data_IF_653286574204
#
_entry.id   IF_653286574204
#
_cell.length_a   1.000
_cell.length_b   1.000
_cell.length_c   1.000
_cell.angle_alpha   90.00
_cell.angle_beta   90.00
_cell.angle_gamma   90.00
#
_symmetry.space_group_name_H-M   'P 1'
#
loop_
_entity.id
_entity.type
_entity.pdbx_description
1 polymer ?
#
# COMPACT_ATOMS: atom_id res chain seq x y z
N UNK A 1 -1.03 -19.30 36.10
CA UNK A 1 0.06 -19.50 34.99
C UNK A 1 -0.14 -18.88 33.91
N UNK A 2 -0.28 -17.28 34.33
CA UNK A 2 -0.61 -16.56 32.98
C UNK A 2 0.40 -17.22 31.49
N UNK A 3 -0.07 -16.94 30.59
CA UNK A 3 0.53 -17.61 29.15
C UNK A 3 0.55 -15.63 28.41
N UNK A 4 1.84 -15.36 29.08
CA UNK A 4 1.98 -14.14 28.29
C UNK A 4 2.29 -14.22 26.71
N UNK A 5 1.44 -14.01 26.27
CA UNK A 5 0.86 -14.03 24.66
C UNK A 5 2.06 -13.48 23.84
N UNK A 6 3.51 -14.50 23.64
CA UNK A 6 4.32 -14.66 22.90
C UNK A 6 4.28 -14.16 21.59
N UNK A 7 2.96 -14.33 21.06
CA UNK A 7 2.18 -14.10 20.01
C UNK A 7 1.20 -12.58 19.18
N UNK A 8 1.03 -11.61 20.69
CA UNK A 8 0.49 -10.41 20.68
C UNK A 8 1.86 -9.28 20.18
N UNK A 9 1.72 -9.47 18.49
CA UNK A 9 2.06 -8.45 17.95
C UNK A 9 1.37 -7.32 18.53
N UNK A 10 2.10 -6.00 18.17
CA UNK A 10 1.86 -4.75 18.26
C UNK A 10 0.55 -4.60 17.88
N UNK A 11 -0.16 -3.85 18.44
CA UNK A 11 -1.34 -3.63 18.29
C UNK A 11 -1.89 -2.69 17.34
N UNK A 12 -2.69 -3.86 16.97
CA UNK A 12 -3.19 -3.41 15.40
C UNK A 12 -3.23 -1.61 15.53
N UNK A 13 -2.65 -1.58 13.96
CA UNK A 13 -2.22 0.08 13.81
C UNK A 13 -3.78 0.45 13.34
N UNK A 14 -4.42 1.22 13.47
CA UNK A 14 -5.82 1.70 12.87
C UNK A 14 -4.97 2.80 12.42
N UNK A 15 -5.33 2.66 10.82
CA UNK A 15 -5.21 3.60 9.60
C UNK A 15 -6.93 4.79 9.87
N UNK A 16 -6.44 5.90 9.21
CA UNK A 16 -7.67 7.13 8.87
C UNK A 16 -8.59 6.51 8.06
N UNK A 17 -9.83 6.90 7.54
CA UNK A 17 -10.55 6.33 6.37
C UNK A 17 -9.60 6.77 4.85
N UNK A 18 -9.56 6.51 4.39
CA UNK A 18 -8.86 6.88 3.20
C UNK A 18 -9.13 7.93 2.42
N UNK A 19 -8.77 8.94 1.47
CA UNK A 19 -9.49 10.23 1.31
C UNK A 19 -10.09 9.48 0.05
N UNK A 20 -9.92 8.96 -1.04
CA UNK A 20 -10.43 8.35 -2.26
C UNK A 20 -11.49 7.79 -2.39
N UNK A 21 -11.94 7.11 -1.18
CA UNK A 21 -13.10 5.90 -0.92
C UNK A 21 -14.00 6.25 -1.45
N UNK A 22 -14.69 7.39 -1.21
CA UNK A 22 -15.50 8.17 -1.60
C UNK A 22 -15.87 8.30 -3.08
N UNK A 23 -14.90 8.89 -3.42
CA UNK A 23 -15.06 9.12 -5.00
C UNK A 23 -14.87 7.60 -5.81
N UNK A 24 -14.00 7.14 -5.46
CA UNK A 24 -14.32 5.43 -5.81
C UNK A 24 -15.39 4.80 -5.78
N UNK A 25 -16.01 4.89 -4.81
CA UNK A 25 -17.52 4.56 -4.56
C UNK A 25 -18.46 5.07 -5.55
N UNK A 26 -18.21 6.51 -5.65
CA UNK A 26 -19.43 7.34 -6.58
C UNK A 26 -18.95 6.64 -7.75
N UNK A 27 -17.86 5.81 -8.36
CA UNK A 27 -17.81 5.34 -9.86
C UNK A 27 -16.95 6.55 -10.37
N UNK A 28 -16.39 7.33 -9.82
CA UNK A 28 -15.21 8.36 -10.46
C UNK A 28 -14.43 7.78 -11.15
N UNK A 29 -13.38 7.88 -12.03
CA UNK A 29 -12.57 7.91 -13.26
C UNK A 29 -11.30 7.50 -12.05
N UNK A 30 -10.68 6.23 -12.17
CA UNK A 30 -9.47 5.88 -11.48
C UNK A 30 -8.03 6.82 -11.37
N UNK A 31 -8.09 7.21 -12.65
CA UNK A 31 -6.47 8.16 -12.81
C UNK A 31 -6.89 9.44 -12.49
N UNK A 32 -8.33 9.88 -12.83
CA UNK A 32 -8.52 11.36 -12.11
C UNK A 32 -8.64 11.33 -10.72
N UNK A 33 -9.14 10.06 -9.99
CA UNK A 33 -9.25 9.77 -8.12
C UNK A 33 -7.46 9.80 -8.34
N UNK A 34 -6.79 9.31 -8.52
CA UNK A 34 -5.34 9.19 -8.00
C UNK A 34 -4.54 10.84 -8.71
N UNK A 35 -4.81 11.33 -9.34
CA UNK A 35 -4.63 12.65 -9.80
C UNK A 35 -5.10 14.36 -8.91
N UNK A 36 -6.63 13.48 -8.09
CA UNK A 36 -6.62 13.92 -7.10
C UNK A 36 -6.39 14.01 -5.40
N UNK A 37 -5.84 12.67 -5.00
CA UNK A 37 -5.47 11.72 -4.16
C UNK A 37 -4.46 11.13 -4.39
N UNK A 38 -3.15 11.76 -4.51
CA UNK A 38 -2.09 10.65 -5.06
C UNK A 38 -1.03 10.27 -3.82
N UNK A 39 -1.34 10.68 -2.69
CA UNK A 39 -1.50 9.84 -1.13
C UNK A 39 -2.12 9.11 -1.08
N UNK A 40 -3.21 8.51 -1.83
CA UNK A 40 -4.58 7.39 -1.35
C UNK A 40 -3.90 6.19 -2.09
N UNK A 41 -3.49 5.33 -0.81
CA UNK A 41 -2.95 3.56 -1.43
C UNK A 41 -4.14 2.94 -2.40
N UNK A 42 -5.47 3.32 -2.31
CA UNK A 42 -6.76 2.71 -2.23
C UNK A 42 -6.94 2.71 -4.22
N UNK A 43 -6.57 4.20 -4.16
CA UNK A 43 -6.67 4.80 -5.73
C UNK A 43 -5.70 4.37 -6.50
N UNK A 44 -4.47 3.89 -5.98
CA UNK A 44 -3.30 2.85 -6.94
C UNK A 44 -3.51 1.59 -7.43
N UNK A 45 -4.30 1.23 -6.09
CA UNK A 45 -4.45 -0.39 -6.20
C UNK A 45 -5.76 -0.51 -7.30
N UNK A 46 -6.89 0.30 -7.38
CA UNK A 46 -7.80 0.14 -8.00
C UNK A 46 -7.25 0.17 -9.57
N UNK A 47 -6.32 1.14 -9.60
CA UNK A 47 -5.81 1.92 -10.80
C UNK A 47 -4.88 0.60 -11.81
N UNK A 48 -4.32 -0.12 -10.44
CA UNK A 48 -3.31 -1.37 -10.89
C UNK A 48 -4.26 -2.38 -11.40
N UNK A 49 -5.34 -2.58 -10.77
CA UNK A 49 -6.11 -3.60 -11.22
C UNK A 49 -6.95 -2.58 -12.72
N UNK A 50 -7.35 -2.03 -13.44
CA UNK A 50 -7.80 -1.41 -14.14
C UNK A 50 -6.52 -1.86 -15.21
N UNK A 51 -5.20 -1.43 -15.30
CA UNK A 51 -4.17 -1.78 -15.86
C UNK A 51 -4.29 -2.94 -16.40
N UNK A 52 -4.45 -4.06 -15.10
CA UNK A 52 -4.49 -5.34 -15.81
C UNK A 52 -5.35 -6.23 -16.27
N UNK A 53 -6.94 -5.63 -15.64
CA UNK A 53 -7.71 -6.38 -16.38
C UNK A 53 -8.68 -6.44 -17.68
N UNK A 54 -7.53 -5.53 -18.57
CA UNK A 54 -7.75 -5.73 -20.40
C UNK A 54 -7.09 -6.41 -21.19
N UNK A 55 -6.22 -7.29 -19.94
CA UNK A 55 -4.86 -7.55 -20.84
C UNK A 55 -3.72 -6.47 -21.11
N UNK A 56 -3.59 -5.28 -20.60
CA UNK A 56 -3.05 -4.47 -20.23
C UNK A 56 -1.51 -4.42 -19.88
N UNK A 57 -0.63 -3.62 -19.66
CA UNK A 57 1.22 -3.77 -19.50
C UNK A 57 1.12 -4.44 -18.02
N UNK A 58 1.43 -5.35 -17.85
CA UNK A 58 1.68 -6.02 -16.51
C UNK A 58 2.95 -4.84 -15.63
N UNK A 59 3.97 -4.50 -16.79
CA UNK A 59 4.63 -3.68 -16.25
C UNK A 59 3.86 -1.80 -15.32
N UNK A 60 3.49 -1.57 -16.11
CA UNK A 60 2.52 -0.57 -16.01
C UNK A 60 1.20 -0.97 -14.78
N UNK A 61 0.73 -1.91 -14.60
CA UNK A 61 0.10 -2.49 -13.13
C UNK A 61 0.92 -2.46 -12.15
N UNK A 62 2.15 -2.98 -12.41
CA UNK A 62 3.09 -3.52 -11.27
C UNK A 62 3.89 -2.00 -11.03
N UNK A 63 3.50 -1.15 -11.73
CA UNK A 63 4.20 0.48 -11.23
C UNK A 63 3.45 1.27 -9.99
N UNK A 64 2.09 1.15 -10.90
CA UNK A 64 0.96 1.55 -9.87
C UNK A 64 0.84 0.75 -8.77
N UNK A 65 0.68 -0.49 -8.55
CA UNK A 65 0.37 -1.31 -7.30
C UNK A 65 1.73 -0.82 -6.52
N UNK A 66 3.05 -0.97 -6.88
CA UNK A 66 4.52 -0.72 -6.37
C UNK A 66 4.39 0.94 -5.46
N UNK A 67 2.95 2.03 -6.53
CA UNK A 67 2.88 3.10 -5.81
C UNK A 67 1.82 2.76 -4.68
N UNK A 68 0.96 2.26 -4.45
CA UNK A 68 0.04 2.17 -3.75
C UNK A 68 0.69 1.21 -2.22
N UNK A 69 1.41 0.26 -2.40
CA UNK A 69 2.63 -0.22 -1.33
C UNK A 69 3.07 0.58 -1.27
N UNK A 70 4.34 1.66 -1.63
CA UNK A 70 4.69 2.61 -0.80
C UNK A 70 4.24 3.97 0.01
N UNK A 71 2.55 3.97 -0.65
CA UNK A 71 1.84 5.36 0.09
C UNK A 71 1.33 4.32 1.21
N UNK A 72 0.80 2.50 1.42
CA UNK A 72 0.60 2.34 2.57
C UNK A 72 1.45 2.07 3.33
N UNK A 73 2.97 1.59 3.28
CA UNK A 73 3.71 1.84 3.91
C UNK A 73 3.90 3.95 4.93
N UNK A 74 3.62 4.42 3.87
CA UNK A 74 3.98 5.65 4.11
C UNK A 74 2.96 5.87 5.75
N UNK A 75 1.26 5.31 5.28
CA UNK A 75 0.90 5.50 6.29
C UNK A 75 0.66 4.62 7.49
N UNK A 76 1.61 3.43 7.58
CA UNK A 76 1.32 2.55 8.14
C UNK A 76 2.95 3.94 9.42
N UNK A 77 3.67 4.08 8.73
CA UNK A 77 4.97 4.79 9.32
C UNK A 77 4.49 5.67 10.25
N UNK A 78 3.64 6.70 10.02
CA UNK A 78 2.85 8.09 10.35
C UNK A 78 2.16 7.40 11.96
N UNK A 79 1.39 6.68 11.49
CA UNK A 79 0.94 5.85 12.46
C UNK A 79 1.03 4.61 13.79
N UNK A 80 2.61 5.11 13.39
CA UNK A 80 3.62 4.53 14.61
C UNK A 80 4.20 3.10 14.24
N UNK A 81 3.67 2.44 13.47
CA UNK A 81 4.46 1.00 12.88
C UNK A 81 5.77 1.13 12.51
N UNK A 82 6.67 1.06 13.37
CA UNK A 82 8.19 1.29 13.00
C UNK A 82 8.64 -0.57 11.81
N UNK A 83 9.13 0.17 10.65
CA UNK A 83 9.64 -0.56 10.07
C UNK A 83 10.67 -1.49 10.28
N UNK A 84 10.60 -3.02 10.00
CA UNK A 84 11.45 -4.28 10.11
C UNK A 84 12.36 -4.35 9.11
N UNK A 85 13.70 -3.97 9.29
CA UNK A 85 14.71 -4.11 8.37
C UNK A 85 16.06 -5.28 9.12
N UNK A 86 16.24 -5.73 8.04
CA UNK A 86 17.66 -6.63 8.72
C UNK A 86 18.50 -6.01 7.71
N UNK A 87 19.88 -6.03 7.93
CA UNK A 87 21.44 -5.23 7.05
C UNK A 87 21.04 -6.72 5.92
N UNK A 88 21.30 -6.21 5.25
CA UNK A 88 21.72 -6.72 3.58
C UNK A 88 23.08 -6.60 3.36
N UNK A 89 23.87 -7.62 2.45
CA UNK A 89 25.20 -7.63 2.11
C UNK A 89 24.89 -8.12 0.73
N UNK A 90 25.38 -7.02 -0.34
CA UNK A 90 25.93 -8.05 -1.81
C UNK A 90 27.02 -9.37 -1.62
N UNK A 91 27.01 -10.11 -1.60
CA UNK A 91 27.68 -11.09 -1.87
C UNK A 91 28.49 -11.08 -3.38
N UNK A 92 30.33 -10.20 -2.97
CA UNK A 92 31.13 -9.89 -4.12
C UNK A 92 31.82 -11.54 -3.83
N UNK A 93 31.15 -12.31 -5.08
CA UNK A 93 31.63 -13.30 -5.94
C UNK A 93 33.38 -13.55 -5.86
N UNK A 94 33.76 -14.14 -6.03
CA UNK A 94 35.40 -14.20 -6.17
C UNK A 94 35.14 -13.98 -7.61
#
# INVERSE_FOLDING_TARGET
>A
MSFDDLMAGPPPTRLPEDPAAASLAAGDEPRSVVTAHPESPLAWAVLAELALAEGGDGVVAYAFARVGYHRSLDQLRRNGRKPRFGTWSHGTGP
#
